data_IF_627945585981
#
_entry.id   IF_627945585981
#
_cell.length_a   1.000
_cell.length_b   1.000
_cell.length_c   1.000
_cell.angle_alpha   90.00
_cell.angle_beta   90.00
_cell.angle_gamma   90.00
#
_symmetry.space_group_name_H-M   'P 1'
#
loop_
_entity.id
_entity.type
_entity.pdbx_description
1 polymer ?
#
# COMPACT_ATOMS: atom_id res chain seq x y z
N UNK A 1 11.16 0.57 16.38
CA UNK A 1 11.03 1.39 14.76
C UNK A 1 11.97 2.17 14.24
N UNK A 2 12.66 2.14 13.28
CA UNK A 2 12.72 3.89 12.74
C UNK A 2 12.33 4.81 12.87
N UNK A 3 10.75 5.08 12.68
CA UNK A 3 9.14 5.29 12.07
C UNK A 3 10.02 6.15 10.73
N UNK A 4 8.59 6.67 10.29
CA UNK A 4 8.64 7.21 9.22
C UNK A 4 9.63 8.13 9.08
N UNK A 5 9.94 8.62 9.04
CA UNK A 5 11.35 9.76 8.79
C UNK A 5 12.12 8.86 8.36
N UNK A 6 13.05 7.94 9.37
CA UNK A 6 14.01 7.51 8.96
C UNK A 6 13.63 6.40 7.98
N UNK A 7 13.08 5.44 8.12
CA UNK A 7 12.16 4.57 6.60
C UNK A 7 11.59 5.07 5.32
N UNK A 8 11.50 6.75 5.65
CA UNK A 8 11.95 7.42 3.86
C UNK A 8 12.78 7.78 3.82
N UNK A 9 13.73 8.22 4.12
CA UNK A 9 15.01 8.19 4.03
C UNK A 9 15.76 7.38 3.45
N UNK A 10 15.55 5.91 3.97
CA UNK A 10 15.90 4.94 3.98
C UNK A 10 15.16 3.72 2.38
N UNK A 11 14.02 4.24 2.18
CA UNK A 11 13.83 4.00 1.46
C UNK A 11 13.81 4.41 -0.20
N UNK A 12 14.01 5.84 -0.31
CA UNK A 12 14.35 7.04 -0.86
C UNK A 12 15.66 6.14 -1.12
N UNK A 13 17.11 6.47 -0.70
CA UNK A 13 17.67 5.75 -1.00
C UNK A 13 17.81 4.19 -1.76
N UNK A 14 17.60 3.27 -1.31
CA UNK A 14 17.03 1.43 -1.98
C UNK A 14 16.32 1.93 -3.67
N UNK A 15 15.31 2.89 -3.31
CA UNK A 15 15.03 3.03 -4.43
C UNK A 15 15.97 3.90 -5.89
N UNK A 16 16.63 4.36 -5.23
CA UNK A 16 17.94 5.02 -6.26
C UNK A 16 19.27 4.43 -6.78
N UNK A 17 19.83 3.30 -5.61
CA UNK A 17 19.77 2.10 -5.64
C UNK A 17 20.32 0.99 -6.37
N UNK A 18 19.04 0.68 -6.30
CA UNK A 18 18.08 -0.24 -7.37
C UNK A 18 17.71 0.29 -8.82
N UNK A 19 18.19 1.69 -8.63
CA UNK A 19 17.68 2.33 -10.11
C UNK A 19 16.39 2.44 -10.32
N UNK A 20 15.59 2.00 -9.88
CA UNK A 20 14.08 2.03 -9.80
C UNK A 20 13.44 3.72 -9.73
N UNK A 21 14.45 4.81 -9.57
CA UNK A 21 14.35 6.15 -9.15
C UNK A 21 15.66 7.20 -9.68
N UNK A 22 15.63 7.59 -10.49
CA UNK A 22 16.60 8.76 -11.17
C UNK A 22 17.16 9.17 -9.73
N UNK A 23 18.99 9.03 -9.73
CA UNK A 23 19.76 10.05 -8.91
C UNK A 23 19.42 11.45 -8.40
N UNK A 24 18.77 11.90 -9.64
CA UNK A 24 18.03 13.19 -9.51
C UNK A 24 17.00 13.75 -9.00
N UNK A 25 16.31 12.88 -8.62
CA UNK A 25 15.23 12.62 -7.59
C UNK A 25 15.10 13.14 -6.05
N UNK A 26 14.87 14.30 -6.08
CA UNK A 26 14.93 14.34 -4.27
C UNK A 26 13.51 13.67 -3.76
N UNK A 27 14.23 13.48 -2.40
CA UNK A 27 13.26 13.01 -1.62
C UNK A 27 12.34 14.17 -1.00
N UNK A 28 10.83 14.07 -1.59
CA UNK A 28 10.07 15.26 -0.98
C UNK A 28 10.17 15.57 0.39
N UNK A 29 9.72 16.66 0.89
CA UNK A 29 9.13 17.52 2.11
C UNK A 29 8.44 15.80 2.53
N UNK A 30 8.63 15.97 3.85
CA UNK A 30 7.14 15.28 4.83
C UNK A 30 5.95 15.66 4.76
N UNK A 31 4.67 15.55 4.23
CA UNK A 31 3.97 16.15 4.19
C UNK A 31 3.20 17.07 5.54
N UNK A 32 2.68 18.24 5.64
CA UNK A 32 2.64 18.81 6.40
C UNK A 32 1.24 18.26 7.46
N UNK A 33 0.70 17.58 7.24
CA UNK A 33 -0.26 16.87 8.13
C UNK A 33 0.42 15.92 8.73
N UNK A 34 1.78 15.33 8.69
CA UNK A 34 2.37 14.52 8.93
C UNK A 34 3.36 15.31 10.15
N UNK A 35 3.36 14.52 11.20
CA UNK A 35 3.95 14.69 12.53
C UNK A 35 5.23 14.09 12.23
N UNK A 36 6.45 15.02 12.65
CA UNK A 36 7.91 14.32 13.04
C UNK A 36 7.88 12.82 13.69
N UNK A 37 8.41 11.51 13.43
CA UNK A 37 7.95 10.77 14.26
C UNK A 37 8.41 10.83 15.24
N UNK A 38 9.54 11.66 16.11
CA UNK A 38 9.73 11.80 17.59
C UNK A 38 8.64 12.53 18.05
N UNK A 39 7.45 12.98 17.57
CA UNK A 39 6.41 14.06 18.07
C UNK A 39 5.34 13.12 17.91
N UNK A 40 5.09 12.22 17.75
CA UNK A 40 4.10 10.96 17.64
C UNK A 40 3.89 10.66 19.08
N UNK A 41 2.84 10.91 19.16
CA UNK A 41 2.48 10.16 20.89
C UNK A 41 1.84 8.80 20.69
N UNK A 42 1.53 8.01 19.72
CA UNK A 42 1.02 6.64 19.80
C UNK A 42 2.39 6.03 19.28
N UNK A 43 3.40 6.17 18.98
CA UNK A 43 4.33 5.70 18.27
C UNK A 43 4.10 4.01 18.21
N UNK A 44 4.31 3.47 19.26
CA UNK A 44 4.00 1.26 19.23
C UNK A 44 2.69 1.22 18.36
N UNK A 45 1.54 2.30 18.36
CA UNK A 45 0.35 1.55 17.88
C UNK A 45 0.94 2.02 16.80
N UNK A 46 1.06 3.09 16.26
CA UNK A 46 1.13 3.75 14.48
C UNK A 46 2.53 2.36 14.20
N UNK A 47 3.55 1.51 14.75
CA UNK A 47 4.39 0.79 14.54
C UNK A 47 3.63 -0.65 14.25
N UNK A 48 2.70 -0.98 14.94
CA UNK A 48 1.65 -1.83 14.82
C UNK A 48 0.78 -1.89 13.41
N UNK A 49 0.07 -0.59 13.54
CA UNK A 49 -0.98 -0.42 11.68
C UNK A 49 0.43 -0.82 10.86
N UNK A 50 1.80 -0.43 10.89
CA UNK A 50 2.08 -0.69 9.58
C UNK A 50 2.81 -2.02 9.63
N UNK A 51 3.22 -3.43 10.95
CA UNK A 51 3.10 -4.12 10.73
C UNK A 51 2.04 -4.89 10.20
N UNK A 52 0.84 -4.94 10.66
CA UNK A 52 0.06 -5.40 10.20
C UNK A 52 -0.41 -5.18 8.25
N UNK A 53 0.39 -3.74 7.89
CA UNK A 53 -0.01 -3.76 6.28
C UNK A 53 0.77 -4.78 5.88
N UNK A 54 2.20 -4.67 6.40
CA UNK A 54 3.27 -5.07 5.28
C UNK A 54 3.05 -6.28 5.44
N UNK A 55 2.65 -7.39 6.41
CA UNK A 55 1.45 -8.81 6.69
C UNK A 55 0.32 -8.74 5.93
N UNK A 56 -0.03 -8.08 5.28
CA UNK A 56 -1.13 -8.13 4.49
C UNK A 56 -0.52 -7.93 2.88
N UNK A 57 0.73 -7.48 3.14
CA UNK A 57 1.78 -7.62 1.44
C UNK A 57 2.32 -8.86 1.26
N UNK A 58 2.49 -9.31 2.50
CA UNK A 58 3.09 -10.74 2.28
C UNK A 58 2.20 -11.53 1.59
N UNK A 59 0.95 -11.43 2.34
CA UNK A 59 -0.18 -12.60 1.89
C UNK A 59 -0.15 -12.07 0.36
N UNK A 60 -0.19 -11.17 -0.24
CA UNK A 60 -0.75 -10.98 -1.44
C UNK A 60 0.42 -11.30 -2.56
N UNK A 61 1.40 -11.27 -2.06
CA UNK A 61 2.68 -12.00 -2.56
C UNK A 61 2.56 -13.46 -2.86
N UNK A 62 2.44 -13.98 -1.38
CA UNK A 62 2.09 -15.28 -0.91
C UNK A 62 1.35 -15.93 -2.52
N UNK A 63 0.18 -14.79 -2.49
CA UNK A 63 -1.26 -15.53 -3.38
C UNK A 63 -0.42 -15.09 -4.71
N UNK A 64 -0.01 -14.15 -5.02
CA UNK A 64 0.67 -14.29 -6.67
C UNK A 64 1.33 -15.91 -6.94
N UNK A 65 2.60 -15.81 -6.12
CA UNK A 65 3.20 -17.51 -5.89
C UNK A 65 2.33 -18.10 -6.22
N UNK A 66 1.49 -18.57 -5.71
CA UNK A 66 0.03 -19.62 -5.67
C UNK A 66 -0.38 -19.45 -7.36
N UNK A 67 -0.48 -18.44 -7.62
CA UNK A 67 -1.18 -18.25 -9.04
C UNK A 67 0.03 -18.56 -10.04
N UNK A 68 1.19 -18.15 -9.59
CA UNK A 68 2.18 -18.38 -10.86
C UNK A 68 2.87 -19.94 -10.85
N UNK A 69 2.60 -20.54 -9.58
CA UNK A 69 2.63 -21.78 -9.46
C UNK A 69 2.14 -23.11 -9.98
N UNK A 70 0.35 -22.29 -10.23
CA UNK A 70 -0.82 -23.14 -11.16
C UNK A 70 0.18 -23.05 -12.75
N UNK A 71 0.15 -21.95 -12.92
CA UNK A 71 0.48 -21.51 -14.50
C UNK A 71 1.84 -22.54 -14.51
N UNK A 72 2.81 -22.75 -13.89
CA UNK A 72 4.00 -23.69 -14.04
C UNK A 72 3.41 -25.14 -14.12
N UNK A 73 3.16 -25.44 -13.51
CA UNK A 73 2.06 -27.06 -13.33
C UNK A 73 1.45 -26.94 -14.34
N UNK A 74 0.87 -26.43 -14.95
CA UNK A 74 -0.17 -26.29 -16.39
C UNK A 74 0.31 -25.89 -17.27
N UNK A 75 2.18 -25.84 -17.78
CA UNK A 75 2.74 -25.57 -18.09
C UNK A 75 2.49 -24.16 -19.03
N UNK A 76 1.72 -23.38 -18.34
CA UNK A 76 1.14 -22.43 -19.08
C UNK A 76 2.21 -20.52 -18.79
N UNK A 77 3.04 -20.71 -18.26
CA UNK A 77 3.83 -19.48 -17.37
C UNK A 77 4.42 -19.03 -18.50
N UNK A 78 4.84 -19.60 -20.19
CA UNK A 78 5.66 -19.23 -21.11
C UNK A 78 4.58 -18.73 -21.88
N UNK A 79 3.19 -18.81 -21.84
CA UNK A 79 2.47 -18.58 -22.79
C UNK A 79 1.11 -17.39 -22.13
N UNK A 80 1.96 -17.18 -20.73
CA UNK A 80 0.79 -15.93 -19.84
C UNK A 80 1.61 -14.58 -20.12
N UNK A 81 0.78 -13.83 -19.67
CA UNK A 81 1.65 -12.23 -19.87
C UNK A 81 1.16 -11.98 -18.06
N UNK A 82 1.59 -11.84 -17.04
CA UNK A 82 1.25 -11.45 -15.81
C UNK A 82 1.25 -9.46 -15.41
N UNK A 83 0.61 -8.91 -15.42
CA UNK A 83 0.44 -7.23 -14.96
C UNK A 83 -0.05 -7.20 -13.49
N UNK A 84 1.28 -6.81 -12.87
CA UNK A 84 1.05 -6.04 -10.98
C UNK A 84 1.10 -4.59 -11.25
N UNK A 85 0.20 -3.90 -11.03
CA UNK A 85 -0.03 -2.66 -10.98
C UNK A 85 -0.64 -2.01 -9.57
N UNK A 86 -0.76 -0.79 -9.38
CA UNK A 86 -1.19 -0.03 -8.22
C UNK A 86 -2.27 0.82 -9.10
N UNK A 87 -3.69 0.90 -8.64
CA UNK A 87 -4.57 1.70 -9.38
C UNK A 87 -4.63 3.57 -9.70
N UNK A 88 -3.63 3.38 -7.98
CA UNK A 88 -3.19 5.04 -7.38
C UNK A 88 -2.30 5.00 -6.67
N UNK A 89 -1.55 5.87 -6.22
CA UNK A 89 -0.36 5.95 -5.21
C UNK A 89 -1.14 5.53 -3.72
N UNK A 90 -0.34 5.71 -2.86
CA UNK A 90 -0.94 5.22 -1.16
C UNK A 90 -1.76 6.32 -1.24
N UNK A 91 -3.06 5.03 -0.58
CA UNK A 91 -4.05 5.58 -0.08
C UNK A 91 -4.06 6.68 1.07
N UNK A 92 -3.96 7.77 1.76
CA UNK A 92 -4.57 8.52 3.02
C UNK A 92 -5.43 8.35 3.57
N UNK A 93 -6.51 7.34 2.95
CA UNK A 93 -7.53 7.53 3.98
C UNK A 93 -7.97 7.03 5.34
N UNK A 94 -8.49 7.28 6.15
CA UNK A 94 -8.63 7.11 7.52
C UNK A 94 -9.68 6.70 7.97
N UNK A 95 -10.17 5.42 8.46
CA UNK A 95 -11.50 5.34 9.44
C UNK A 95 -11.77 6.12 10.17
N UNK A 96 -12.35 7.38 10.75
CA UNK A 96 -12.81 7.93 11.79
C UNK A 96 -14.11 8.05 12.47
N UNK A 97 -14.06 7.87 13.59
CA UNK A 97 -15.22 7.08 14.67
C UNK A 97 -16.03 6.26 14.36
N UNK A 98 -16.16 4.71 14.62
CA UNK A 98 -17.37 4.03 14.57
C UNK A 98 -17.80 3.81 13.11
N UNK A 99 -17.75 3.97 11.71
CA UNK A 99 -18.02 4.40 10.39
C UNK A 99 -18.87 3.52 10.12
N UNK A 100 -18.31 2.14 10.58
CA UNK A 100 -19.73 0.64 10.27
C UNK A 100 -21.21 1.53 10.28
N UNK A 101 -21.44 2.51 10.77
CA UNK A 101 -22.42 3.10 11.20
C UNK A 101 -22.28 3.98 9.46
N UNK A 102 -21.96 5.10 10.06
CA UNK A 102 -21.89 6.17 8.85
C UNK A 102 -21.36 5.41 7.38
N UNK A 103 -21.05 4.12 7.55
CA UNK A 103 -20.91 3.19 6.25
C UNK A 103 -21.87 2.36 5.31
N UNK A 104 -23.11 3.17 5.95
CA UNK A 104 -24.71 2.96 5.31
C UNK A 104 -25.05 3.23 4.42
N UNK A 105 -24.41 3.27 3.31
CA UNK A 105 -23.86 3.51 1.70
C UNK A 105 -23.97 1.52 1.06
N UNK A 106 -24.64 1.15 0.21
CA UNK A 106 -24.66 0.22 -0.26
C UNK A 106 -22.86 -0.56 -0.52
N UNK A 107 -22.41 0.54 -1.22
CA UNK A 107 -20.88 0.38 -1.34
C UNK A 107 -20.08 0.10 -0.28
N UNK A 108 -20.31 0.40 0.95
CA UNK A 108 -18.98 0.42 2.12
C UNK A 108 -19.85 -0.68 2.55
N UNK A 109 -21.16 -1.06 3.11
CA UNK A 109 -22.07 -2.25 3.53
C UNK A 109 -21.41 -3.60 2.77
N UNK A 110 -20.87 -3.56 1.60
CA UNK A 110 -20.29 -4.61 0.51
C UNK A 110 -18.78 -4.84 0.68
N UNK A 111 -17.92 -3.71 1.43
CA UNK A 111 -16.69 -3.91 1.59
C UNK A 111 -16.13 -4.47 3.07
N UNK A 112 -17.29 -4.11 3.99
CA UNK A 112 -16.93 -4.08 5.13
C UNK A 112 -18.56 -5.17 6.00
N UNK A 113 -18.34 -6.20 6.24
CA UNK A 113 -19.07 -6.88 6.52
C UNK A 113 -19.36 -6.16 8.18
N UNK A 114 -20.44 -6.46 8.53
CA UNK A 114 -21.24 -6.30 9.96
C UNK A 114 -20.58 -6.99 10.91
N UNK A 115 -20.61 -8.10 10.46
CA UNK A 115 -20.44 -9.56 11.19
C UNK A 115 -19.19 -10.27 10.58
N UNK A 116 -18.34 -10.86 11.42
CA UNK A 116 -17.73 -11.97 11.19
C UNK A 116 -18.34 -13.42 10.40
N UNK A 117 -17.52 -14.46 10.06
CA UNK A 117 -18.72 -15.22 9.49
C UNK A 117 -18.83 -16.15 10.89
N UNK A 118 -18.11 -16.34 12.37
CA UNK A 118 -18.57 -16.73 13.57
C UNK A 118 -19.60 -15.73 14.18
N UNK A 119 -20.23 -14.50 13.24
CA UNK A 119 -21.16 -13.93 14.15
C UNK A 119 -20.68 -12.66 14.78
N UNK A 120 -19.30 -12.63 14.95
CA UNK A 120 -18.90 -11.50 15.89
C UNK A 120 -19.03 -10.26 15.09
N UNK A 121 -19.37 -9.53 15.79
CA UNK A 121 -19.44 -7.45 15.18
C UNK A 121 -18.47 -7.08 14.95
N UNK A 122 -17.86 -6.51 13.60
CA UNK A 122 -16.69 -6.48 13.03
C UNK A 122 -16.58 -4.14 13.77
N UNK A 123 -15.67 -4.32 14.17
CA UNK A 123 -15.26 -3.19 14.29
C UNK A 123 -14.01 -2.36 13.60
N UNK A 124 -14.81 -1.19 12.85
CA UNK A 124 -14.03 -0.35 11.78
C UNK A 124 -13.46 0.92 13.15
N UNK A 125 -12.45 1.51 12.57
CA UNK A 125 -12.03 2.60 13.19
C UNK A 125 -10.24 2.52 12.99
N UNK A 126 -9.67 4.34 12.98
CA UNK A 126 -7.75 4.18 12.72
C UNK A 126 -7.56 4.68 14.88
N UNK A 127 -8.60 4.43 15.60
CA UNK A 127 -7.67 5.02 16.83
C UNK A 127 -6.98 3.75 17.64
N UNK A 128 -6.25 4.30 18.49
CA UNK A 128 -5.08 3.65 19.58
C UNK A 128 -5.99 2.35 20.02
N UNK A 129 -7.14 2.30 20.22
CA UNK A 129 -7.73 1.22 21.11
C UNK A 129 -8.71 0.14 19.95
N UNK A 130 -8.17 0.34 18.27
CA UNK A 130 -8.71 -0.39 17.90
C UNK A 130 -7.72 -1.88 17.94
N UNK A 131 -8.50 -3.00 17.78
CA UNK A 131 -7.45 -3.99 18.03
C UNK A 131 -6.84 -4.55 16.41
N UNK A 132 -6.73 -3.65 15.37
CA UNK A 132 -5.82 -3.88 14.24
C UNK A 132 -5.26 -4.99 14.42
N UNK A 133 -5.39 -5.59 13.00
CA UNK A 133 -5.22 -7.33 12.80
C UNK A 133 -6.08 -8.02 13.37
N UNK A 134 -6.86 -7.75 14.04
CA UNK A 134 -7.80 -8.87 14.87
C UNK A 134 -8.99 -8.58 13.54
N UNK A 135 -9.81 -10.46 13.41
CA UNK A 135 -10.43 -11.12 12.77
C UNK A 135 -11.59 -10.25 12.26
N UNK A 136 -11.79 -9.37 13.96
CA UNK A 136 -12.84 -8.45 13.89
C UNK A 136 -13.13 -7.27 13.96
N UNK A 137 -11.66 -7.18 13.02
CA UNK A 137 -11.47 -5.63 13.14
C UNK A 137 -10.83 -4.96 11.75
N UNK A 138 -11.17 -3.85 11.28
CA UNK A 138 -11.20 -3.08 9.82
C UNK A 138 -10.42 -1.55 10.01
N UNK A 139 -9.77 -1.52 9.34
CA UNK A 139 -8.84 -0.35 9.96
C UNK A 139 -7.74 0.04 8.53
N UNK A 140 -7.03 1.39 8.26
CA UNK A 140 -6.37 1.46 7.44
C UNK A 140 -5.00 2.04 8.22
N UNK A 141 -3.83 2.53 7.40
CA UNK A 141 -2.62 2.80 7.80
C UNK A 141 -2.56 4.57 7.58
N UNK A 142 -3.67 4.94 7.30
CA UNK A 142 -3.59 6.74 7.01
C UNK A 142 -2.48 7.63 6.44
N UNK A 143 -2.62 8.56 6.43
CA UNK A 143 -1.90 9.47 5.67
C UNK A 143 -0.47 9.97 6.24
N UNK A 144 0.10 9.02 7.89
CA UNK A 144 0.99 9.28 7.98
C UNK A 144 1.90 8.22 7.28
N UNK A 145 1.67 6.88 6.98
CA UNK A 145 1.86 6.28 6.82
C UNK A 145 1.72 6.02 4.92
N UNK A 146 0.63 6.34 4.29
CA UNK A 146 0.79 7.05 2.98
C UNK A 146 1.88 7.98 2.30
N UNK A 147 2.15 8.88 2.92
CA UNK A 147 3.38 9.78 3.07
C UNK A 147 4.73 8.87 3.25
N UNK A 148 4.89 8.12 3.55
CA UNK A 148 6.19 6.73 3.80
C UNK A 148 6.11 6.08 2.10
N UNK A 149 4.63 5.48 1.89
CA UNK A 149 4.57 4.60 0.93
C UNK A 149 4.76 5.17 -0.61
N UNK A 150 4.43 6.68 -0.67
CA UNK A 150 4.58 7.55 -1.89
C UNK A 150 6.31 7.92 -2.33
N UNK A 151 7.14 7.19 -0.85
CA UNK A 151 8.36 8.14 -1.35
C UNK A 151 8.95 7.59 -2.61
N UNK A 152 9.77 8.55 -3.57
CA UNK A 152 10.47 9.68 -3.02
C UNK A 152 9.24 10.82 -2.95
N UNK A 153 7.80 10.55 -3.90
CA UNK A 153 6.92 11.63 -4.25
C UNK A 153 5.57 12.33 -2.84
N UNK A 154 6.03 13.56 -3.88
CA UNK A 154 4.86 14.28 -2.84
C UNK A 154 3.38 14.15 -2.62
N UNK A 155 2.21 13.96 -1.46
CA UNK A 155 0.97 13.58 -2.07
C UNK A 155 0.61 11.98 -1.85
N UNK A 156 -0.56 11.87 -2.40
CA UNK A 156 -1.26 10.64 -2.11
C UNK A 156 -2.47 10.79 -3.14
N UNK A 157 -3.20 9.14 -3.15
CA UNK A 157 -3.79 8.97 -3.77
C UNK A 157 -5.21 10.49 -3.85
N UNK A 158 -6.13 10.62 -4.86
CA UNK A 158 -6.56 11.90 -4.99
C UNK A 158 -5.78 12.92 -5.89
N UNK A 159 -4.70 12.79 -5.78
CA UNK A 159 -3.87 13.86 -6.16
C UNK A 159 -3.26 14.19 -7.54
N UNK A 160 -3.10 14.82 -8.38
CA UNK A 160 -2.65 14.93 -9.80
C UNK A 160 -1.21 14.92 -9.40
N UNK A 161 -0.43 14.64 -8.56
CA UNK A 161 1.16 14.77 -8.55
C UNK A 161 1.75 13.13 -8.08
N UNK A 162 2.85 13.32 -8.78
CA UNK A 162 3.63 11.96 -8.94
C UNK A 162 2.92 10.77 -7.50
N UNK A 163 2.53 11.06 -6.42
CA UNK A 163 2.24 10.48 -5.18
C UNK A 163 0.60 10.13 -5.43
N UNK A 164 0.34 10.57 -6.05
CA UNK A 164 -1.30 10.01 -6.34
C UNK A 164 -1.58 9.13 -7.60
N UNK A 165 -0.35 9.39 -8.42
CA UNK A 165 -0.52 8.60 -10.04
C UNK A 165 0.27 7.52 -10.22
N UNK A 166 1.68 8.05 -10.27
CA UNK A 166 2.85 7.18 -10.39
C UNK A 166 2.67 6.07 -9.57
N UNK A 167 2.49 4.86 -10.12
CA UNK A 167 2.13 3.89 -9.09
C UNK A 167 3.56 2.98 -10.03
N UNK A 168 4.23 1.89 -9.43
CA UNK A 168 4.78 0.69 -9.55
C UNK A 168 3.94 -0.09 -10.58
N UNK A 169 4.57 -0.66 -11.91
CA UNK A 169 3.87 -1.47 -12.60
C UNK A 169 4.75 -2.24 -13.10
N UNK A 170 4.40 -3.58 -12.63
CA UNK A 170 5.17 -4.72 -13.14
C UNK A 170 4.54 -6.16 -14.45
N UNK A 171 5.90 -5.95 -15.30
CA UNK A 171 4.86 -6.98 -16.46
C UNK A 171 6.04 -8.45 -16.44
N UNK A 172 5.35 -9.57 -17.21
CA UNK A 172 6.27 -10.37 -17.14
C UNK A 172 5.73 -11.65 -18.49
N UNK A 173 6.27 -11.73 -18.80
CA UNK A 173 5.67 -12.60 -19.87
C UNK A 173 6.21 -13.23 -21.46
N UNK A 174 5.78 -13.72 -22.13
CA UNK A 174 6.75 -14.31 -23.68
C UNK A 174 7.04 -12.83 -24.02
N UNK A 175 8.55 -12.90 -24.41
CA UNK A 175 9.54 -11.71 -25.40
C UNK A 175 9.24 -10.60 -24.33
N UNK A 176 9.17 -10.37 -22.73
CA UNK A 176 9.54 -9.21 -22.08
C UNK A 176 10.96 -9.82 -21.43
N UNK A 177 11.93 -8.74 -21.79
CA UNK A 177 13.50 -9.21 -21.15
C UNK A 177 13.61 -9.11 -19.71
N UNK A 178 13.86 -10.44 -19.28
CA UNK A 178 13.63 -10.62 -17.61
C UNK A 178 14.95 -8.96 -17.22
N UNK A 179 14.32 -8.73 -16.01
CA UNK A 179 15.01 -7.80 -15.30
C UNK A 179 15.63 -6.71 -15.90
N UNK A 180 14.68 -6.51 -16.93
CA UNK A 180 14.65 -5.04 -17.32
C UNK A 180 13.84 -3.73 -17.04
N UNK A 181 14.52 -2.67 -17.04
CA UNK A 181 13.83 -1.31 -16.17
C UNK A 181 13.51 -0.38 -17.25
N UNK A 182 12.32 0.07 -16.93
CA UNK A 182 12.26 0.90 -18.16
C UNK A 182 11.60 2.42 -17.19
N UNK A 183 12.22 3.68 -17.28
CA UNK A 183 11.38 4.76 -16.83
C UNK A 183 10.84 5.62 -17.89
N UNK A 184 9.87 5.11 -18.67
CA UNK A 184 9.56 5.44 -19.71
C UNK A 184 7.82 5.44 -18.75
N UNK A 185 6.91 6.41 -18.85
CA UNK A 185 5.60 6.44 -18.13
C UNK A 185 4.64 5.40 -19.07
N UNK A 186 3.48 4.76 -18.46
CA UNK A 186 3.02 4.03 -19.29
C UNK A 186 1.57 4.78 -18.46
N UNK A 187 0.52 4.98 -20.11
CA UNK A 187 -0.45 5.50 -19.35
C UNK A 187 -1.36 3.97 -19.62
N UNK A 188 -2.59 4.43 -18.96
CA UNK A 188 -3.81 3.01 -18.73
C UNK A 188 -4.49 3.14 -19.95
N UNK A 189 -4.32 4.39 -20.85
CA UNK A 189 -4.92 3.81 -22.52
C UNK A 189 -4.23 3.38 -23.38
N UNK A 190 -2.43 3.70 -23.08
CA UNK A 190 -1.52 2.82 -23.90
C UNK A 190 -1.58 1.03 -24.51
#
# INVERSE_FOLDING_TARGET
>A
SAGWDALRAQRHANLVDLGLVDKGIKLSPRDEQVPAWEKEPNQAWQQHRMEVYTAMMSHVDQSITNVIDVLKEKKQLDNTYIFFLSDNGASPEGHLNNTVERLGSPWNSAVIPKNTPQGKKVTAGDWVNTSIGAPDSYGSYGIKWANLSNTPFRNHKTWMHEGGIAAPFIVMGPKIAENSLSHQPVHIID
#
